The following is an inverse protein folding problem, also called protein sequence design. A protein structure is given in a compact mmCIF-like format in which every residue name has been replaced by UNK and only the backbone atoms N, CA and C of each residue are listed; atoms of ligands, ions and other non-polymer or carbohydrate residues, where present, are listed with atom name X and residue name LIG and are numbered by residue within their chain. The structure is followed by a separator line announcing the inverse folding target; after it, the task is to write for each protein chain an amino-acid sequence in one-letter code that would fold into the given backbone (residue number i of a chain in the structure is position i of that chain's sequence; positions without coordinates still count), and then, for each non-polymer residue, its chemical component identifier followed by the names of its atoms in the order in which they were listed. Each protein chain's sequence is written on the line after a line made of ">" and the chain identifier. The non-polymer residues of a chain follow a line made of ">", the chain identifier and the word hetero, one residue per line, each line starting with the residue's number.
data_IF_280013589603
#
_entry.id   IF_280013589603
#
_cell.length_a   1.000
_cell.length_b   1.000
_cell.length_c   1.000
_cell.angle_alpha   90.00
_cell.angle_beta   90.00
_cell.angle_gamma   90.00
#
_symmetry.space_group_name_H-M   'P 1'
#
loop_
_entity.id
_entity.type
_entity.pdbx_description
1 polymer ?
#
# COMPACT_ATOMS: atom_id res chain seq x y z
N UNK A 1 -4.71 -7.10 3.69
CA UNK A 1 -5.37 -6.71 5.15
C UNK A 1 -4.60 -6.49 6.28
N UNK A 2 -5.17 -6.07 7.27
CA UNK A 2 -4.28 -5.09 8.50
C UNK A 2 -4.73 -5.64 9.58
N UNK A 3 -4.32 -6.45 10.38
CA UNK A 3 -4.63 -6.31 11.83
C UNK A 3 -3.91 -5.42 12.58
N UNK A 4 -4.25 -5.39 13.87
CA UNK A 4 -3.40 -4.34 14.87
C UNK A 4 -3.77 -5.23 16.48
N UNK A 5 -2.08 -5.76 16.85
CA UNK A 5 -1.49 -6.39 17.85
C UNK A 5 -0.13 -5.94 18.33
N UNK A 6 0.14 -5.04 19.12
CA UNK A 6 0.80 -3.77 19.28
C UNK A 6 1.30 -2.76 18.24
N UNK A 7 1.52 -2.88 17.47
CA UNK A 7 1.24 -2.58 16.06
C UNK A 7 0.89 -3.02 14.84
N UNK A 8 0.76 -2.46 13.39
CA UNK A 8 0.10 -3.02 12.14
C UNK A 8 1.11 -4.36 11.57
N UNK A 9 -0.17 -5.35 11.66
CA UNK A 9 0.68 -6.42 11.32
C UNK A 9 -0.41 -6.95 10.03
N UNK A 10 0.12 -6.70 8.92
CA UNK A 10 0.03 -7.70 7.44
C UNK A 10 -0.48 -9.35 7.69
N UNK A 11 -1.89 -9.36 7.43
CA UNK A 11 -2.15 -10.63 7.03
C UNK A 11 -2.90 -11.12 5.66
N UNK A 12 -3.25 -12.43 5.48
CA UNK A 12 -3.71 -12.69 4.14
C UNK A 12 -2.89 -12.25 3.09
N UNK A 13 -1.47 -12.89 2.59
CA UNK A 13 -0.40 -12.66 1.72
C UNK A 13 -0.72 -13.82 0.72
N UNK A 14 -1.42 -14.27 1.02
CA UNK A 14 -2.02 -15.68 0.07
C UNK A 14 -1.76 -15.18 -1.27
N UNK A 15 -2.44 -13.41 -1.43
CA UNK A 15 -2.62 -13.37 -2.79
C UNK A 15 -1.98 -12.18 -2.70
N UNK A 16 -0.70 -11.85 -2.57
CA UNK A 16 0.23 -11.11 -2.64
C UNK A 16 1.02 -11.92 -4.33
N UNK A 17 1.92 -10.85 -4.88
CA UNK A 17 2.25 -11.02 -6.50
C UNK A 17 4.15 -10.63 -6.53
N UNK A 18 4.72 -11.31 -6.76
CA UNK A 18 6.32 -10.89 -7.20
C UNK A 18 6.14 -9.27 -7.83
N UNK A 19 7.01 -8.58 -8.30
CA UNK A 19 7.61 -7.78 -8.60
C UNK A 19 7.31 -7.64 -10.44
N UNK A 20 7.72 -8.85 -10.46
CA UNK A 20 7.81 -9.17 -12.24
C UNK A 20 6.07 -9.65 -12.67
N UNK A 21 5.35 -9.37 -11.86
CA UNK A 21 4.07 -10.13 -12.23
C UNK A 21 3.67 -8.96 -13.35
N UNK A 22 3.03 -9.16 -14.11
CA UNK A 22 2.17 -7.77 -14.81
C UNK A 22 1.34 -6.75 -14.17
N UNK A 23 0.47 -6.89 -13.32
CA UNK A 23 -0.46 -6.11 -12.27
C UNK A 23 0.49 -5.96 -11.51
N UNK A 24 1.31 -6.29 -11.16
CA UNK A 24 1.93 -5.92 -9.39
C UNK A 24 2.52 -4.01 -9.71
N UNK A 25 2.38 -3.54 -10.24
CA UNK A 25 1.95 -1.69 -9.88
C UNK A 25 0.63 -1.68 -9.67
N UNK A 26 -0.10 -1.94 -10.60
CA UNK A 26 -1.38 -1.87 -10.64
C UNK A 26 -1.89 -2.30 -9.49
N UNK A 27 -1.51 -3.17 -8.83
CA UNK A 27 -2.11 -3.58 -7.25
C UNK A 27 -1.80 -3.00 -6.11
N UNK A 28 -0.19 -2.82 -6.54
CA UNK A 28 0.06 -1.43 -5.29
C UNK A 28 -0.57 -0.20 -5.09
N UNK A 29 -0.65 0.23 -5.99
CA UNK A 29 -1.47 1.58 -6.74
C UNK A 29 -2.76 0.97 -5.92
N UNK A 30 -3.47 0.31 -6.36
CA UNK A 30 -4.76 -0.01 -5.59
C UNK A 30 -4.91 -0.05 -4.29
N UNK A 31 -3.80 -0.66 -3.63
CA UNK A 31 -3.78 -0.56 -2.00
C UNK A 31 -3.20 0.34 -1.45
N UNK A 32 -2.68 1.17 -1.80
CA UNK A 32 -2.40 2.86 -1.65
C UNK A 32 -3.32 3.68 -1.49
N UNK A 33 -4.09 3.44 -2.64
CA UNK A 33 -5.59 4.09 -2.35
C UNK A 33 -6.72 3.74 -1.19
N UNK A 34 -6.16 2.57 -1.18
CA UNK A 34 -7.52 1.96 0.00
C UNK A 34 -6.79 2.64 1.34
N UNK A 35 -5.79 2.30 1.18
CA UNK A 35 -4.78 3.02 2.82
C UNK A 35 -5.22 4.36 3.00
N UNK A 36 -5.11 5.19 1.90
CA UNK A 36 -5.00 6.70 1.77
C UNK A 36 -7.00 6.98 2.34
N UNK A 37 -8.03 6.16 1.47
CA UNK A 37 -9.21 6.30 1.49
C UNK A 37 -9.76 5.84 3.32
N UNK A 38 -9.05 5.14 3.88
CA UNK A 38 -9.13 4.64 5.07
C UNK A 38 -8.68 5.99 6.39
N UNK A 39 -7.49 6.48 5.98
CA UNK A 39 -6.78 7.72 6.88
C UNK A 39 -7.64 8.74 6.50
N UNK A 40 -7.96 9.12 5.20
CA UNK A 40 -9.06 10.24 4.86
C UNK A 40 -10.24 9.57 5.44
N UNK A 41 -10.62 9.16 5.93
CA UNK A 41 -11.97 9.10 6.75
C UNK A 41 -12.13 9.16 7.88
N UNK A 42 -10.73 8.99 8.51
CA UNK A 42 -10.45 9.28 9.95
C UNK A 42 -9.95 10.64 10.13
N UNK A 43 -10.19 11.56 9.29
CA UNK A 43 -9.62 12.77 9.23
C UNK A 43 -8.33 13.43 9.48
N UNK A 44 -7.29 12.34 8.86
CA UNK A 44 -5.87 12.27 8.77
C UNK A 44 -5.69 12.96 7.19
N UNK A 45 -4.62 14.27 6.84
CA UNK A 45 -4.19 14.39 6.41
C UNK A 45 -3.31 13.55 5.42
N UNK A 46 -3.59 13.49 3.99
CA UNK A 46 -2.83 12.28 3.52
C UNK A 46 -2.13 12.81 2.27
N UNK A 47 -1.07 12.56 1.49
CA UNK A 47 -0.65 12.64 0.39
C UNK A 47 -1.31 12.02 -0.70
N UNK A 48 -0.66 12.56 -2.17
CA UNK A 48 -1.70 12.40 -3.25
C UNK A 48 -0.90 10.50 -3.53
N UNK A 49 -1.67 9.63 -3.75
CA UNK A 49 -1.27 8.03 -4.41
C UNK A 49 -0.20 7.68 -5.39
N UNK A 50 -0.13 8.97 -6.46
CA UNK A 50 1.04 9.00 -7.30
C UNK A 50 2.41 8.96 -6.54
N UNK A 51 2.38 10.05 -5.42
CA UNK A 51 3.53 10.68 -4.70
C UNK A 51 4.30 9.47 -3.80
N UNK A 52 3.22 8.42 -3.27
CA UNK A 52 3.63 7.49 -2.57
C UNK A 52 4.01 6.48 -3.14
N UNK A 53 2.77 6.07 -4.24
CA UNK A 53 3.97 5.02 -5.34
C UNK A 53 5.09 4.89 -5.47
N UNK A 54 5.29 6.66 -6.12
CA UNK A 54 6.84 6.56 -6.60
C UNK A 54 8.48 6.44 -5.50
N UNK A 55 7.50 6.76 -3.95
CA UNK A 55 8.37 6.76 -3.08
C UNK A 55 8.71 5.29 -2.65
N UNK A 56 8.00 4.30 -2.46
CA UNK A 56 7.21 2.68 -2.15
C UNK A 56 8.22 2.30 -3.27
N UNK A 57 8.26 2.43 -4.68
CA UNK A 57 9.33 2.09 -5.90
C UNK A 57 10.58 2.14 -5.94
N UNK A 58 10.70 3.75 -5.27
CA UNK A 58 12.17 4.01 -5.03
C UNK A 58 13.23 3.20 -4.02
N UNK A 59 12.19 3.58 -2.93
CA UNK A 59 12.57 2.45 -1.82
C UNK A 59 13.21 1.02 -2.23
N UNK A 60 12.56 0.14 -2.88
CA UNK A 60 12.64 -1.28 -3.65
C UNK A 60 13.33 -1.59 -4.48
N UNK A 61 14.15 -0.59 -5.03
CA UNK A 61 14.97 -0.68 -6.21
C UNK A 61 16.27 -0.53 -5.20
N UNK A 62 16.92 -0.08 -3.96
CA UNK A 62 18.03 -0.35 -2.93
C UNK A 62 18.11 -1.52 -2.98
#
# INVERSE_FOLDING_TARGET
>A
NILWSEGPVFIDVSQSVLLGHDNAKKYLFRDIQNIINFFKKLGVETEEPEVIARYIVAAGEK
#
